data_IF_112189047017
#
_entry.id   IF_112189047017
#
_cell.length_a   1.000
_cell.length_b   1.000
_cell.length_c   1.000
_cell.angle_alpha   90.00
_cell.angle_beta   90.00
_cell.angle_gamma   90.00
#
_symmetry.space_group_name_H-M   'P 1'
#
loop_
_entity.id
_entity.type
_entity.pdbx_description
1 polymer ?
#
# COMPACT_ATOMS: atom_id res chain seq x y z
N UNK A 1 -14.76 -12.29 -10.10
CA UNK A 1 -15.97 -11.51 -8.61
C UNK A 1 -15.08 -10.42 -8.53
N UNK A 2 -15.98 -9.40 -8.73
CA UNK A 2 -15.36 -8.11 -7.93
C UNK A 2 -15.60 -7.87 -6.56
N UNK A 3 -14.33 -7.27 -5.94
CA UNK A 3 -14.75 -7.03 -4.13
C UNK A 3 -15.90 -6.13 -4.13
N UNK A 4 -16.16 -5.35 -4.82
CA UNK A 4 -17.18 -4.64 -4.81
C UNK A 4 -18.79 -5.23 -5.04
N UNK A 5 -18.84 -6.25 -5.51
CA UNK A 5 -19.69 -7.21 -5.94
C UNK A 5 -20.04 -8.07 -4.23
N UNK A 6 -19.13 -7.87 -3.34
CA UNK A 6 -19.12 -9.03 -2.18
C UNK A 6 -19.74 -7.76 -1.03
N UNK A 7 -18.68 -6.39 -0.92
CA UNK A 7 -18.61 -5.71 0.08
C UNK A 7 -18.84 -4.37 -0.54
N UNK A 8 -19.51 -3.27 -0.07
CA UNK A 8 -19.66 -1.83 -0.61
C UNK A 8 -18.58 -1.02 -0.87
N UNK A 9 -17.92 -0.21 -1.65
CA UNK A 9 -16.91 0.80 -1.57
C UNK A 9 -16.61 1.45 -0.36
N UNK A 10 -17.86 1.78 0.52
CA UNK A 10 -17.94 2.31 2.20
C UNK A 10 -16.62 1.84 3.03
N UNK A 11 -17.20 0.10 2.45
CA UNK A 11 -16.35 -0.18 3.67
C UNK A 11 -15.14 -0.85 3.60
N UNK A 12 -14.44 -0.91 2.47
CA UNK A 12 -12.78 -1.00 1.46
C UNK A 12 -12.73 0.44 1.88
N UNK A 13 -13.47 1.36 2.04
CA UNK A 13 -13.12 2.51 2.31
C UNK A 13 -12.59 2.85 3.77
N UNK A 14 -13.61 2.13 4.59
CA UNK A 14 -13.29 2.43 5.98
C UNK A 14 -12.31 2.27 6.32
N UNK A 15 -11.87 0.55 6.55
CA UNK A 15 -10.16 0.20 6.29
C UNK A 15 -9.26 0.60 5.47
N UNK A 16 -9.19 1.47 4.96
CA UNK A 16 -8.28 2.40 4.32
C UNK A 16 -7.75 3.35 5.12
N UNK A 17 -9.36 4.06 5.95
CA UNK A 17 -8.95 5.22 6.55
C UNK A 17 -8.28 4.88 7.87
N UNK A 18 -8.96 3.80 8.47
CA UNK A 18 -8.70 3.43 9.63
C UNK A 18 -6.96 2.90 9.89
N UNK A 19 -6.20 2.30 8.76
CA UNK A 19 -4.84 2.02 8.79
C UNK A 19 -4.34 3.46 8.47
N UNK A 20 -4.94 4.02 8.13
CA UNK A 20 -3.87 5.72 7.47
C UNK A 20 -3.79 6.14 8.80
N UNK A 21 -4.92 6.50 9.29
CA UNK A 21 -5.15 7.28 10.57
C UNK A 21 -3.99 6.51 11.59
N UNK A 22 -3.97 5.19 11.71
CA UNK A 22 -3.66 4.41 12.75
C UNK A 22 -1.98 4.69 12.82
N UNK A 23 -1.39 4.33 11.39
CA UNK A 23 -0.17 4.30 11.37
C UNK A 23 0.59 4.84 10.16
N UNK A 24 -0.48 6.09 9.64
CA UNK A 24 -0.05 6.95 8.90
C UNK A 24 0.83 6.29 6.94
N UNK A 25 0.41 5.18 6.83
CA UNK A 25 0.36 4.98 5.57
C UNK A 25 -0.81 5.27 4.31
N UNK A 26 -0.47 5.64 3.51
CA UNK A 26 -0.88 5.25 2.09
C UNK A 26 -1.85 4.31 1.80
N UNK A 27 -2.73 3.23 2.73
CA UNK A 27 -3.27 2.33 2.63
C UNK A 27 -4.70 2.28 0.96
N UNK A 28 -4.78 1.14 1.04
CA UNK A 28 -5.41 1.20 -0.19
C UNK A 28 -5.72 -0.64 -0.60
N UNK A 29 -7.33 -0.45 -0.90
CA UNK A 29 -7.85 -1.70 -1.25
C UNK A 29 -7.28 -1.41 -3.05
N UNK A 30 -6.71 -2.59 -3.16
CA UNK A 30 -6.87 -2.68 -5.10
C UNK A 30 -7.62 -4.24 -5.60
N UNK A 31 -8.12 -4.02 -6.64
CA UNK A 31 -8.42 -5.16 -7.30
C UNK A 31 -7.47 -6.47 -7.88
N UNK A 32 -7.48 -7.20 -8.68
CA UNK A 32 -7.26 -8.46 -9.08
C UNK A 32 -6.21 -7.71 -10.38
N UNK A 33 -6.84 -6.85 -10.85
CA UNK A 33 -5.93 -6.10 -11.72
C UNK A 33 -4.86 -4.89 -11.29
N UNK A 34 -5.17 -4.99 -10.07
CA UNK A 34 -3.93 -3.87 -9.03
C UNK A 34 -4.51 -2.10 -9.37
N UNK A 35 -5.28 -2.13 -9.72
CA UNK A 35 -6.27 -0.74 -9.53
C UNK A 35 -7.01 -0.78 -8.24
N UNK A 36 -6.84 0.70 -7.69
CA UNK A 36 -7.64 0.71 -6.72
C UNK A 36 -9.14 0.81 -6.91
N UNK A 37 -9.72 -0.05 -5.80
CA UNK A 37 -10.97 0.08 -5.24
C UNK A 37 -11.95 1.23 -5.00
N UNK A 38 -11.08 2.50 -4.29
CA UNK A 38 -11.69 3.26 -3.56
C UNK A 38 -11.10 4.46 -4.45
N UNK A 39 -11.57 5.45 -4.09
CA UNK A 39 -11.25 6.70 -5.00
C UNK A 39 -10.94 7.92 -3.84
N UNK A 40 -10.57 7.16 -2.30
CA UNK A 40 -10.20 8.04 -1.17
C UNK A 40 -8.58 8.48 -1.36
N UNK A 41 -8.24 9.40 -1.52
CA UNK A 41 -6.96 10.36 -0.79
C UNK A 41 -6.49 10.35 0.27
N UNK A 42 -6.18 9.51 0.95
CA UNK A 42 -5.59 9.31 1.89
C UNK A 42 -4.01 10.24 2.15
N UNK A 43 -3.77 10.89 3.11
CA UNK A 43 -2.64 11.12 2.96
C UNK A 43 -1.15 10.83 2.82
N UNK A 44 -0.75 11.47 1.86
CA UNK A 44 0.59 11.13 1.37
C UNK A 44 1.79 11.59 1.37
N UNK A 45 2.91 11.36 2.13
CA UNK A 45 4.22 12.32 2.23
C UNK A 45 4.25 12.90 0.53
N UNK A 46 5.29 14.36 0.63
CA UNK A 46 5.44 14.66 -0.27
C UNK A 46 6.27 14.45 -1.32
N UNK A 47 7.08 12.94 -0.75
CA UNK A 47 8.04 12.71 -2.11
C UNK A 47 7.06 11.75 -2.67
N UNK A 48 6.28 10.97 -2.16
CA UNK A 48 5.73 9.86 -2.96
C UNK A 48 4.65 10.59 -3.77
N UNK A 49 3.94 11.80 -3.51
CA UNK A 49 2.74 12.73 -4.07
C UNK A 49 3.46 13.31 -5.57
N UNK A 50 5.42 13.38 -5.40
CA UNK A 50 5.99 14.03 -6.08
C UNK A 50 6.58 13.15 -7.15
N UNK A 51 7.00 11.79 -6.77
CA UNK A 51 7.08 10.89 -7.58
C UNK A 51 5.73 10.08 -8.38
N UNK A 52 4.51 9.91 -7.79
CA UNK A 52 2.95 9.71 -8.68
C UNK A 52 2.49 10.18 -9.64
N UNK A 53 2.98 11.69 -9.76
CA UNK A 53 2.71 12.51 -10.51
C UNK A 53 3.47 12.37 -11.60
N UNK A 54 4.88 11.80 -11.47
CA UNK A 54 5.57 11.32 -12.58
C UNK A 54 5.28 10.31 -13.44
N UNK A 55 4.96 9.81 -14.78
CA UNK A 55 4.54 9.07 -15.75
C UNK A 55 5.47 8.06 -15.15
N UNK A 56 6.60 7.85 -15.66
CA UNK A 56 7.82 7.41 -15.22
C UNK A 56 8.44 6.92 -13.82
N UNK A 57 7.71 7.91 -12.07
CA UNK A 57 8.10 7.41 -11.76
C UNK A 57 6.33 6.52 -11.12
N UNK A 58 5.78 7.17 -11.32
CA UNK A 58 4.31 6.16 -11.40
C UNK A 58 4.45 4.77 -11.90
N UNK A 59 5.14 4.50 -13.13
CA UNK A 59 4.81 3.26 -13.78
C UNK A 59 6.00 2.32 -13.28
N UNK A 60 7.50 3.04 -13.37
CA UNK A 60 8.40 2.97 -12.74
C UNK A 60 9.09 2.45 -11.11
N UNK A 61 8.64 2.73 -10.14
CA UNK A 61 8.40 2.62 -8.77
C UNK A 61 7.11 2.25 -8.57
N UNK A 62 6.33 2.89 -8.52
CA UNK A 62 5.18 2.72 -7.50
C UNK A 62 4.30 1.58 -8.18
N UNK A 63 3.94 1.39 -9.52
CA UNK A 63 3.49 0.35 -10.24
C UNK A 63 4.27 -0.91 -10.06
N UNK A 64 5.35 -1.19 -10.39
CA UNK A 64 6.29 -2.34 -10.51
C UNK A 64 6.44 -3.13 -8.98
N UNK A 65 6.60 -1.88 -7.74
CA UNK A 65 6.80 -2.49 -6.53
C UNK A 65 5.20 -3.01 -6.20
N UNK A 66 4.24 -2.40 -6.73
CA UNK A 66 3.15 -3.02 -6.04
C UNK A 66 2.17 -4.48 -6.75
N UNK A 67 3.05 -4.52 -8.26
CA UNK A 67 3.34 -5.56 -8.83
C UNK A 67 4.07 -6.67 -8.06
N UNK A 68 5.06 -6.78 -8.02
CA UNK A 68 5.84 -7.22 -7.14
C UNK A 68 5.54 -7.86 -6.10
N UNK A 69 5.11 -6.98 -4.97
CA UNK A 69 4.96 -7.45 -3.65
C UNK A 69 3.62 -7.84 -3.62
N UNK A 70 2.23 -7.77 -4.25
CA UNK A 70 1.02 -7.89 -4.67
C UNK A 70 1.24 -9.41 -4.89
N UNK A 71 2.16 -9.53 -6.15
CA UNK A 71 2.25 -10.72 -6.76
C UNK A 71 2.59 -12.08 -6.12
N UNK A 72 3.69 -11.44 -4.68
CA UNK A 72 4.14 -12.09 -3.86
C UNK A 72 3.61 -12.64 -2.87
N UNK A 73 2.55 -11.84 -2.41
CA UNK A 73 1.60 -12.18 -1.29
C UNK A 73 0.41 -12.99 -1.81
N UNK A 74 -0.09 -12.81 -3.49
CA UNK A 74 -1.07 -13.45 -3.78
C UNK A 74 -0.19 -15.10 -4.51
N UNK A 75 0.68 -15.40 -3.90
CA UNK A 75 1.57 -16.78 -4.46
C UNK A 75 1.41 -17.26 -3.59
N UNK A 76 2.24 -16.46 -2.07
CA UNK A 76 2.45 -17.37 -1.11
C UNK A 76 1.02 -17.23 0.18
N UNK A 77 -0.21 -16.43 -0.29
CA UNK A 77 -1.17 -16.76 0.50
C UNK A 77 -1.04 -15.98 1.72
N UNK A 78 0.13 -15.21 1.78
CA UNK A 78 0.14 -14.01 3.33
C UNK A 78 0.58 -13.03 3.36
N UNK A 79 0.48 -11.98 3.90
CA UNK A 79 1.01 -10.94 3.95
C UNK A 79 2.36 -10.81 3.44
N UNK A 80 3.02 -9.95 2.54
CA UNK A 80 4.30 -9.29 2.35
C UNK A 80 4.25 -7.98 2.72
N UNK A 81 6.02 -7.79 3.73
CA UNK A 81 6.54 -6.78 4.15
C UNK A 81 7.84 -6.91 3.20
N UNK A 82 8.06 -5.59 2.15
CA UNK A 82 9.35 -5.11 1.65
C UNK A 82 9.03 -3.60 1.40
N UNK A 83 9.82 -2.84 0.41
CA UNK A 83 10.58 -2.38 -0.19
C UNK A 83 10.07 -1.60 -1.17
N UNK A 84 9.61 -0.12 -1.86
CA UNK A 84 9.65 -0.11 -3.21
C UNK A 84 11.08 0.80 -3.75
N UNK A 85 11.16 0.58 -4.80
CA UNK A 85 12.88 1.16 -4.72
C UNK A 85 13.08 2.64 -4.66
N UNK A 86 11.84 3.27 -4.28
CA UNK A 86 12.60 4.83 -3.53
C UNK A 86 12.85 4.33 -2.13
N UNK A 87 12.98 3.22 -1.41
CA UNK A 87 13.55 3.03 -0.14
C UNK A 87 12.57 3.07 0.85
N UNK A 88 11.42 2.92 0.63
CA UNK A 88 9.93 3.38 1.45
C UNK A 88 8.73 1.90 1.91
N UNK A 89 8.99 1.69 3.02
CA UNK A 89 8.20 0.34 3.10
C UNK A 89 6.91 -0.03 1.80
N UNK A 90 6.58 -0.81 2.05
CA UNK A 90 5.53 -1.49 1.11
C UNK A 90 4.73 -2.85 2.02
N UNK A 91 3.99 -2.85 2.30
CA UNK A 91 2.89 -4.08 3.03
C UNK A 91 1.82 -4.29 1.71
N UNK A 92 1.08 -5.65 2.10
CA UNK A 92 0.45 -6.26 1.10
C UNK A 92 0.14 -7.63 1.30
N UNK A 93 -1.49 -7.37 1.82
CA UNK A 93 -2.24 -8.50 2.09
C UNK A 93 -3.31 -9.19 1.17
N UNK A 94 -3.13 -10.42 1.10
CA UNK A 94 -3.75 -10.81 -0.49
C UNK A 94 -4.79 -10.80 0.04
N UNK A 95 -6.11 -10.71 -0.90
CA UNK A 95 -7.61 -10.87 -0.55
C UNK A 95 -8.47 -12.48 -1.11
N UNK A 96 -8.46 -13.05 -0.70
CA UNK A 96 -9.04 -14.45 -1.15
C UNK A 96 -10.82 -14.75 -1.05
N UNK A 97 -11.05 -15.35 -2.14
CA UNK A 97 -12.62 -15.71 -1.73
C UNK A 97 -12.39 -17.08 -2.12
N UNK A 98 -12.88 -18.29 -1.25
CA UNK A 98 -13.04 -19.73 -1.63
C UNK A 98 -11.80 -20.11 -3.11
N UNK A 99 -11.05 -19.59 -2.43
CA UNK A 99 -8.96 -19.93 -2.80
C UNK A 99 -8.90 -19.01 -4.20
N UNK A 100 -10.02 -18.12 -4.79
CA UNK A 100 -9.91 -17.34 -5.94
C UNK A 100 -8.96 -15.44 -5.17
N UNK A 101 -8.04 -15.53 -5.67
CA UNK A 101 -7.95 -13.99 -5.87
C UNK A 101 -8.49 -12.79 -6.10
N UNK A 102 -8.96 -12.09 -5.12
CA UNK A 102 -9.83 -11.08 -5.47
C UNK A 102 -8.79 -9.52 -5.12
N UNK A 103 -7.81 -9.72 -5.09
CA UNK A 103 -6.67 -8.15 -5.27
C UNK A 103 -6.22 -8.34 -3.47
N UNK A 104 -6.03 -7.36 -3.35
CA UNK A 104 -5.13 -6.92 -1.94
C UNK A 104 -5.43 -5.80 -1.23
N UNK A 105 -4.67 -6.04 -0.19
CA UNK A 105 -5.22 -4.38 0.48
C UNK A 105 -3.21 -4.13 1.49
N UNK A 106 -3.49 -3.40 1.34
CA UNK A 106 -2.28 -2.64 2.15
C UNK A 106 -1.83 -1.16 1.83
N UNK A 107 -0.40 -1.00 2.36
CA UNK A 107 0.07 0.23 2.17
C UNK A 107 1.34 0.83 2.11
N UNK A 108 1.73 1.99 1.85
CA UNK A 108 3.16 2.32 2.17
C UNK A 108 3.76 3.95 2.33
N UNK A 109 4.67 4.03 2.20
CA UNK A 109 5.13 5.47 2.31
C UNK A 109 5.62 6.05 3.59
N UNK A 110 6.11 5.61 4.16
CA UNK A 110 6.94 5.46 5.49
C UNK A 110 8.54 5.09 5.33
N UNK A 111 9.38 5.34 5.65
CA UNK A 111 10.63 5.51 5.86
C UNK A 111 11.58 4.48 6.96
N UNK A 112 12.11 2.95 6.57
CA UNK A 112 12.45 1.46 7.24
C UNK A 112 12.75 2.56 8.64
N UNK A 113 13.15 2.65 9.61
CA UNK A 113 14.18 2.77 10.65
C UNK A 113 15.91 2.34 10.12
N UNK A 114 16.69 3.63 10.28
CA UNK A 114 18.34 3.82 9.76
C UNK A 114 18.03 3.05 8.19
N UNK A 115 17.56 3.45 7.73
CA UNK A 115 17.78 3.51 5.80
C UNK A 115 17.27 4.70 5.96
N UNK A 116 17.89 4.96 4.28
CA UNK A 116 17.65 6.25 3.49
C UNK A 116 17.10 6.06 1.72
N UNK A 117 16.48 7.78 1.55
CA UNK A 117 15.83 7.24 0.40
C UNK A 117 16.79 7.28 -0.85
N UNK A 118 16.94 6.65 -1.83
CA UNK A 118 17.59 6.37 -2.97
C UNK A 118 17.35 7.98 -3.93
N UNK A 119 17.89 8.72 -3.72
CA UNK A 119 17.56 10.23 -4.70
C UNK A 119 18.20 9.82 -5.94
N UNK A 120 19.25 9.25 -5.88
CA UNK A 120 19.65 9.24 -6.99
C UNK A 120 19.01 8.69 -7.86
N UNK A 121 18.60 7.15 -7.65
CA UNK A 121 18.02 6.41 -8.62
C UNK A 121 16.24 7.30 -8.92
N UNK A 122 15.60 7.92 -7.98
CA UNK A 122 14.80 8.63 -7.67
C UNK A 122 14.61 9.47 -8.66
N UNK A 123 15.70 10.26 -8.96
CA UNK A 123 16.15 11.53 -9.99
C UNK A 123 15.74 10.50 -11.16
N UNK A 124 16.91 10.10 -11.44
CA UNK A 124 17.46 8.76 -12.44
C UNK A 124 16.21 8.59 -13.40
N UNK A 125 14.92 8.14 -12.86
CA UNK A 125 13.74 7.87 -12.99
C UNK A 125 12.77 8.54 -13.28
N UNK A 126 12.70 9.94 -12.18
CA UNK A 126 11.85 10.84 -12.54
C UNK A 126 11.72 12.07 -13.39
N UNK A 127 13.27 12.50 -13.51
CA UNK A 127 14.22 13.72 -14.04
C UNK A 127 14.29 14.82 -12.83
N UNK A 128 13.48 14.39 -11.49
CA UNK A 128 13.80 15.39 -10.77
C UNK A 128 15.40 15.73 -10.44
N UNK A 129 15.42 16.47 -9.64
CA UNK A 129 16.68 17.50 -9.08
C UNK A 129 16.92 16.29 -7.36
N UNK A 130 17.84 15.51 -7.19
CA UNK A 130 18.69 14.74 -5.86
C UNK A 130 18.17 16.13 -5.31
N UNK A 131 18.68 17.38 -4.94
CA UNK A 131 18.63 17.72 -3.88
C UNK A 131 17.29 18.51 -3.73
N UNK A 132 15.94 18.45 -4.59
CA UNK A 132 14.48 18.55 -4.11
C UNK A 132 14.25 17.40 -3.59
N UNK A 133 14.47 16.13 -4.42
CA UNK A 133 13.84 14.71 -4.08
C UNK A 133 14.56 14.64 -2.16
N UNK A 134 15.76 15.19 -1.79
CA UNK A 134 16.11 14.97 -0.27
C UNK A 134 15.47 15.46 0.27
N UNK A 135 15.41 16.93 0.26
CA UNK A 135 14.14 18.07 0.29
C UNK A 135 12.75 17.61 0.73
N UNK A 136 12.15 17.06 -0.29
CA UNK A 136 10.98 15.61 -0.15
C UNK A 136 10.57 14.91 0.62
N UNK A 137 11.77 14.48 0.81
CA UNK A 137 12.70 13.42 1.55
C UNK A 137 12.64 13.77 3.45
N UNK A 138 13.15 15.59 3.42
CA UNK A 138 13.10 15.38 4.93
C UNK A 138 11.60 15.40 5.74
N UNK A 139 11.95 14.95 6.63
CA UNK A 139 9.87 14.35 7.39
C UNK A 139 9.26 13.29 7.26
N UNK A 140 9.80 12.25 6.16
CA UNK A 140 9.09 11.02 5.79
C UNK A 140 9.32 10.44 7.23
N UNK A 141 8.03 9.75 8.01
CA UNK A 141 8.11 9.17 9.19
C UNK A 141 8.50 8.06 9.01
N UNK A 142 9.32 7.55 10.04
CA UNK A 142 9.89 6.26 10.25
C UNK A 142 9.06 5.22 10.29
N UNK A 143 9.14 3.76 10.51
CA UNK A 143 8.86 2.78 11.07
C UNK A 143 9.62 1.85 11.07
N UNK A 144 9.39 0.89 12.34
CA UNK A 144 10.70 -0.16 12.99
C UNK A 144 10.08 -1.72 12.43
N UNK A 145 10.96 -2.39 11.99
CA UNK A 145 10.37 -3.78 11.28
C UNK A 145 9.63 -4.44 12.19
N UNK A 146 9.38 -3.97 13.61
CA UNK A 146 8.05 -4.64 14.84
C UNK A 146 7.26 -3.97 14.58
N UNK A 147 7.30 -2.65 14.05
CA UNK A 147 5.50 -2.28 13.85
C UNK A 147 5.06 -2.32 12.43
N UNK A 148 6.29 -2.65 11.32
CA UNK A 148 5.61 -3.33 10.25
C UNK A 148 4.72 -4.69 10.32
N UNK A 149 5.33 -5.43 10.77
CA UNK A 149 4.65 -6.79 11.35
C UNK A 149 3.32 -6.60 12.11
N UNK A 150 3.11 -5.45 13.07
CA UNK A 150 1.91 -4.60 13.46
C UNK A 150 1.01 -4.37 12.67
N UNK A 151 1.41 -3.68 11.35
CA UNK A 151 0.68 -2.76 10.75
C UNK A 151 0.36 -4.43 9.64
N UNK A 152 1.07 -5.18 9.21
CA UNK A 152 0.46 -6.54 8.21
C UNK A 152 -0.16 -7.41 9.08
N UNK A 153 -0.35 -7.40 10.64
CA UNK A 153 -1.47 -8.15 10.89
C UNK A 153 -2.61 -7.44 10.99
N UNK A 154 -2.75 -6.24 11.78
CA UNK A 154 -3.88 -5.23 11.80
C UNK A 154 -4.39 -5.20 10.05
N UNK A 155 -3.94 -5.09 8.82
CA UNK A 155 -4.37 -5.27 7.66
C UNK A 155 -4.84 -6.71 7.64
N UNK A 156 -4.36 -7.93 7.96
CA UNK A 156 -5.09 -8.54 7.60
C UNK A 156 -6.29 -9.14 8.69
N UNK A 157 -6.20 -8.79 9.80
CA UNK A 157 -7.44 -8.66 10.60
C UNK A 157 -8.36 -8.03 10.00
N UNK A 158 -8.37 -6.69 9.30
CA UNK A 158 -9.42 -5.85 9.11
C UNK A 158 -10.18 -6.29 7.79
N UNK A 159 -9.30 -7.08 7.40
CA UNK A 159 -10.08 -7.97 5.65
C UNK A 159 -11.04 -8.95 5.71
N UNK A 160 -10.03 -9.63 7.55
CA UNK A 160 -10.80 -11.17 8.00
C UNK A 160 -12.53 -10.58 8.40
N UNK A 161 -12.29 -9.57 9.01
CA UNK A 161 -13.20 -8.65 9.80
C UNK A 161 -14.05 -8.21 9.17
N UNK A 162 -14.47 -7.93 7.90
CA UNK A 162 -14.95 -6.95 7.12
C UNK A 162 -15.75 -8.50 6.20
N UNK A 163 -15.30 -9.38 6.07
CA UNK A 163 -15.99 -10.87 5.54
C UNK A 163 -17.04 -11.08 6.60
N UNK A 164 -16.31 -11.24 7.88
CA UNK A 164 -17.23 -11.55 8.85
C UNK A 164 -18.36 -11.26 9.67
N UNK A 165 -18.22 -9.85 9.45
CA UNK A 165 -19.20 -9.04 9.37
C UNK A 165 -20.76 -9.09 7.93
N UNK A 166 -19.95 -8.95 7.03
CA UNK A 166 -21.13 -9.53 5.87
C UNK A 166 -21.62 -10.80 5.82
N UNK A 167 -20.92 -11.44 6.27
CA UNK A 167 -21.67 -13.09 6.70
C UNK A 167 -23.07 -12.57 7.66
N UNK A 168 -22.71 -12.46 8.94
CA UNK A 168 -23.49 -11.42 9.81
C UNK A 168 -25.10 -11.68 9.46
N UNK A 169 -24.46 -10.52 8.44
CA UNK A 169 -25.49 -9.46 7.81
C UNK A 169 -26.49 -10.50 6.87
N UNK A 170 -26.03 -11.23 5.90
CA UNK A 170 -27.06 -12.36 5.17
C UNK A 170 -27.91 -13.25 5.98
N UNK A 171 -27.37 -13.60 7.28
CA UNK A 171 -28.12 -14.03 8.35
C UNK A 171 -29.41 -13.33 8.76
#
# INVERSE_FOLDING_TARGET
MKLTDILPVEIWGAIETEANEKFGLNASVFDDDGKRVTTQKNAENPLCGAIGKSADGQTHICARSHQNISGRAKIGGTPVIGECDAGLIKISVPIFIEDEFMGSFGGCGLLPEGEEIDAFYIGKITGMAEAEIEEMGKGIETISRVKSEEVATFLADAVRGVFSEAQRAAE
#
